data_IF_655339197015
#
_entry.id   IF_655339197015
#
_cell.length_a   1.000
_cell.length_b   1.000
_cell.length_c   1.000
_cell.angle_alpha   90.00
_cell.angle_beta   90.00
_cell.angle_gamma   90.00
#
_symmetry.space_group_name_H-M   'P 1'
#
loop_
_entity.id
_entity.type
_entity.pdbx_description
1 polymer ?
#
# COMPACT_ATOMS: atom_id res chain seq x y z
N UNK A 1 -8.91 -19.86 24.18
CA UNK A 1 -10.33 -19.21 23.52
C UNK A 1 -10.12 -17.73 24.07
N UNK A 2 -9.46 -16.18 23.20
CA UNK A 2 -9.01 -15.23 24.22
C UNK A 2 -9.66 -14.17 23.67
N UNK A 3 -10.73 -13.66 23.93
CA UNK A 3 -11.64 -12.41 23.68
C UNK A 3 -11.05 -11.66 23.30
N UNK A 4 -11.31 -10.56 22.30
CA UNK A 4 -10.99 -9.54 21.78
C UNK A 4 -10.57 -8.54 22.60
N UNK A 5 -9.41 -7.91 22.82
CA UNK A 5 -9.24 -7.15 24.18
C UNK A 5 -9.17 -5.66 23.64
N UNK A 6 -10.02 -5.07 22.57
CA UNK A 6 -10.63 -3.89 22.30
C UNK A 6 -11.61 -4.11 21.50
N UNK A 7 -12.70 -3.35 22.24
CA UNK A 7 -14.01 -2.93 21.65
C UNK A 7 -14.26 -1.19 21.86
N UNK A 8 -14.90 -0.62 20.84
CA UNK A 8 -14.89 0.44 20.82
C UNK A 8 -15.83 0.87 21.51
N UNK A 9 -15.82 1.94 22.36
CA UNK A 9 -17.00 2.60 23.08
C UNK A 9 -17.80 3.68 22.31
N UNK A 10 -19.27 3.68 22.64
CA UNK A 10 -19.94 4.83 22.23
C UNK A 10 -19.45 5.99 23.00
N UNK A 11 -19.85 7.42 22.32
CA UNK A 11 -20.05 8.60 23.24
C UNK A 11 -20.26 8.14 24.79
N UNK A 12 -20.84 7.19 25.13
CA UNK A 12 -21.43 6.98 26.46
C UNK A 12 -21.33 6.10 26.93
N UNK A 13 -19.82 5.70 26.62
CA UNK A 13 -19.55 4.43 27.32
C UNK A 13 -19.63 3.17 26.82
N UNK A 14 -20.32 2.70 25.98
CA UNK A 14 -20.94 1.56 25.90
C UNK A 14 -19.96 0.80 25.04
N UNK A 15 -19.40 -0.83 25.26
CA UNK A 15 -19.44 -1.38 23.78
C UNK A 15 -20.02 -1.39 22.59
N UNK A 16 -19.82 -0.89 21.31
CA UNK A 16 -20.22 -0.60 20.06
C UNK A 16 -20.35 -2.29 19.56
N UNK A 17 -21.50 -2.71 19.19
CA UNK A 17 -21.70 -4.03 19.15
C UNK A 17 -21.69 -4.16 16.90
N UNK A 18 -21.01 -4.75 16.33
CA UNK A 18 -20.90 -4.84 15.08
C UNK A 18 -22.56 -4.69 14.45
N UNK A 19 -23.77 -5.00 15.33
CA UNK A 19 -24.89 -4.81 14.29
C UNK A 19 -25.37 -3.62 14.68
N UNK A 20 -25.19 -2.26 15.54
CA UNK A 20 -25.75 -1.04 15.13
C UNK A 20 -25.29 -0.57 14.17
N UNK A 21 -24.00 -0.34 13.38
CA UNK A 21 -23.55 0.26 12.58
C UNK A 21 -24.54 0.28 11.23
N UNK A 22 -25.19 1.14 10.94
CA UNK A 22 -26.16 1.50 10.07
C UNK A 22 -25.31 1.81 8.37
N UNK A 23 -25.32 1.02 7.80
CA UNK A 23 -24.45 0.93 6.68
C UNK A 23 -23.26 -0.11 6.13
N UNK A 24 -23.39 -0.96 6.74
CA UNK A 24 -22.26 -1.87 5.38
C UNK A 24 -22.58 -1.59 3.93
N UNK A 25 -21.19 -0.97 3.58
CA UNK A 25 -21.24 -1.18 1.81
C UNK A 25 -21.03 -2.66 1.69
N UNK A 26 -21.91 -2.54 -0.28
CA UNK A 26 -22.10 -4.12 -0.44
C UNK A 26 -20.69 -5.07 -0.34
N UNK A 27 -21.14 -6.23 0.89
CA UNK A 27 -20.29 -7.13 0.94
C UNK A 27 -19.36 -7.31 -0.61
N UNK A 28 -17.79 -7.43 -0.42
CA UNK A 28 -17.15 -7.95 -1.44
C UNK A 28 -17.83 -9.46 -1.65
N UNK A 29 -17.71 -10.21 -3.19
CA UNK A 29 -18.12 -11.45 -3.50
C UNK A 29 -17.31 -12.18 -2.15
N UNK A 30 -17.43 -13.41 -1.95
CA UNK A 30 -17.08 -14.52 -0.90
C UNK A 30 -15.86 -14.56 -1.05
N UNK A 31 -15.16 -14.55 -1.98
CA UNK A 31 -13.55 -15.14 -2.14
C UNK A 31 -12.59 -14.00 -2.98
N UNK A 32 -12.32 -13.34 -2.18
CA UNK A 32 -11.66 -11.20 -2.74
C UNK A 32 -10.73 -11.29 -1.27
N UNK A 33 -9.43 -11.61 -1.27
CA UNK A 33 -8.53 -11.55 -0.46
C UNK A 33 -7.73 -9.43 -0.25
N UNK A 34 -8.55 -8.75 -0.98
CA UNK A 34 -7.92 -7.58 -1.33
C UNK A 34 -7.47 -7.25 0.07
N UNK A 35 -6.89 -6.51 0.01
CA UNK A 35 -5.89 -5.85 1.27
C UNK A 35 -7.06 -4.40 1.86
N UNK A 36 -7.80 -4.50 3.05
CA UNK A 36 -8.18 -3.04 3.43
C UNK A 36 -7.29 -2.43 4.48
N UNK A 37 -7.82 -0.81 4.23
CA UNK A 37 -6.74 -0.23 4.53
C UNK A 37 -7.93 1.05 5.74
N UNK A 38 -7.52 1.33 6.68
CA UNK A 38 -8.39 2.11 7.37
C UNK A 38 -7.82 3.35 6.88
N UNK A 39 -8.91 3.98 6.81
CA UNK A 39 -8.57 5.37 6.13
C UNK A 39 -8.08 6.17 7.16
N UNK A 40 -8.75 6.35 8.60
CA UNK A 40 -7.62 6.68 10.07
C UNK A 40 -5.96 6.30 9.99
N UNK A 41 -5.76 5.56 9.68
CA UNK A 41 -4.58 5.18 9.41
C UNK A 41 -3.61 5.21 8.05
N UNK A 42 -4.53 5.47 7.96
CA UNK A 42 -3.53 5.83 5.93
C UNK A 42 -4.27 6.69 4.91
N UNK A 43 -4.85 7.34 5.11
CA UNK A 43 -5.31 8.89 4.20
C UNK A 43 -4.70 10.08 4.94
N UNK A 44 -3.75 10.84 4.18
CA UNK A 44 -3.52 12.04 4.64
C UNK A 44 -2.68 12.05 5.62
N UNK A 45 -1.69 10.79 6.42
CA UNK A 45 -0.81 10.26 7.30
C UNK A 45 0.21 10.50 7.25
N UNK A 46 1.26 10.17 7.78
CA UNK A 46 2.75 9.67 8.08
C UNK A 46 3.03 8.69 8.48
N UNK A 47 3.90 7.67 7.54
CA UNK A 47 4.34 6.94 8.19
C UNK A 47 6.22 6.37 8.29
N UNK A 48 6.43 6.35 8.99
CA UNK A 48 8.29 6.40 9.44
C UNK A 48 8.57 4.69 8.72
N UNK A 49 8.93 5.03 7.70
CA UNK A 49 9.86 4.27 7.12
C UNK A 49 11.61 3.63 7.18
N UNK A 50 11.78 4.02 8.51
CA UNK A 50 13.19 4.15 9.38
C UNK A 50 13.24 2.31 9.13
N UNK A 51 12.41 1.40 9.09
CA UNK A 51 13.02 -0.01 9.94
C UNK A 51 12.58 -0.68 8.47
N UNK A 52 11.61 -0.10 7.65
CA UNK A 52 10.93 -1.09 6.61
C UNK A 52 11.51 -1.67 5.79
N UNK A 53 11.49 -2.71 4.64
CA UNK A 53 12.26 -3.96 4.36
C UNK A 53 11.40 -3.90 3.02
N UNK A 54 11.98 -4.33 1.90
CA UNK A 54 11.78 -4.53 0.66
C UNK A 54 12.49 -5.33 -0.26
N UNK A 55 11.69 -6.16 -0.76
CA UNK A 55 11.77 -7.20 -1.91
C UNK A 55 11.84 -6.21 -3.32
N UNK A 56 12.53 -6.55 -4.02
CA UNK A 56 12.17 -4.98 -5.35
C UNK A 56 12.51 -6.57 -6.69
N UNK A 57 11.59 -5.78 -7.74
CA UNK A 57 11.44 -6.76 -8.93
C UNK A 57 11.36 -5.19 -9.99
N UNK A 58 10.82 -5.85 -10.76
CA UNK A 58 10.19 -4.68 -12.02
C UNK A 58 9.38 -5.94 -13.48
N UNK A 59 8.26 -4.67 -13.52
CA UNK A 59 7.49 -5.34 -14.52
C UNK A 59 7.43 -4.50 -15.67
N UNK A 60 7.35 -5.19 -17.19
CA UNK A 60 6.74 -4.25 -17.81
C UNK A 60 5.26 -4.01 -18.23
N UNK A 61 5.03 -2.38 -18.43
CA UNK A 61 4.34 -1.78 -18.87
C UNK A 61 4.04 -1.62 -20.44
N UNK A 62 2.56 -2.12 -20.50
CA UNK A 62 2.23 -1.69 -22.16
C UNK A 62 0.74 -0.86 -21.95
N UNK A 63 0.99 0.25 -23.05
CA UNK A 63 -0.17 1.41 -22.18
C UNK A 63 0.02 1.73 -21.36
N UNK A 64 0.39 1.95 -20.48
CA UNK A 64 0.87 2.22 -18.84
C UNK A 64 0.38 1.08 -17.71
N UNK A 65 -0.08 0.41 -18.24
CA UNK A 65 -0.75 -1.22 -17.65
C UNK A 65 0.12 -2.21 -17.33
N UNK A 66 0.61 -2.45 -15.98
CA UNK A 66 1.56 -3.60 -15.89
C UNK A 66 1.05 -4.77 -15.99
N UNK A 67 2.31 -5.73 -17.39
CA UNK A 67 1.54 -7.03 -17.61
C UNK A 67 2.53 -7.85 -17.30
N UNK A 68 1.96 -9.45 -16.82
CA UNK A 68 2.26 -10.04 -16.12
C UNK A 68 2.86 -9.90 -14.48
N UNK A 69 1.68 -9.46 -13.75
CA UNK A 69 1.89 -8.72 -12.58
C UNK A 69 1.77 -10.05 -11.36
N UNK A 70 1.21 -11.53 -11.96
CA UNK A 70 1.32 -12.34 -11.01
C UNK A 70 2.36 -13.14 -11.56
N UNK A 71 3.22 -13.18 -12.11
CA UNK A 71 4.83 -13.82 -12.28
C UNK A 71 5.27 -13.02 -11.70
N UNK A 72 5.09 -11.44 -11.15
CA UNK A 72 6.21 -10.15 -10.51
C UNK A 72 5.69 -10.74 -8.99
N UNK A 73 4.70 -10.77 -8.70
CA UNK A 73 4.26 -11.28 -7.25
C UNK A 73 5.00 -12.91 -6.70
N UNK A 74 4.99 -13.83 -7.77
CA UNK A 74 5.45 -15.11 -7.49
C UNK A 74 6.91 -14.76 -7.66
N UNK A 75 7.49 -13.44 -8.22
CA UNK A 75 8.69 -13.36 -7.92
C UNK A 75 9.71 -12.94 -7.13
N UNK A 76 8.80 -12.16 -6.07
CA UNK A 76 9.00 -11.15 -5.14
C UNK A 76 8.84 -12.45 -4.27
N UNK A 77 7.97 -13.16 -4.13
CA UNK A 77 7.74 -14.19 -3.08
C UNK A 77 9.12 -15.14 -2.74
N UNK A 78 9.67 -15.53 -3.96
CA UNK A 78 10.99 -15.92 -4.43
C UNK A 78 12.35 -15.38 -3.33
N UNK A 79 12.24 -13.93 -3.77
CA UNK A 79 13.17 -13.20 -3.46
C UNK A 79 12.80 -13.22 -1.93
N UNK A 80 11.98 -12.78 -1.25
CA UNK A 80 11.31 -13.11 0.14
C UNK A 80 12.51 -13.59 0.89
N UNK A 81 11.62 -15.15 0.44
CA UNK A 81 12.22 -16.51 0.73
C UNK A 81 14.12 -16.53 1.04
N UNK A 82 14.08 -16.16 -0.39
CA UNK A 82 15.75 -16.14 -0.52
C UNK A 82 16.62 -15.05 0.10
N UNK A 83 16.15 -14.12 0.60
CA UNK A 83 16.38 -13.50 1.88
C UNK A 83 16.56 -13.65 3.04
N UNK A 84 15.97 -14.51 3.31
CA UNK A 84 15.11 -15.36 4.93
C UNK A 84 14.19 -14.64 5.64
N UNK A 85 13.40 -13.81 4.93
CA UNK A 85 12.41 -13.12 5.38
C UNK A 85 10.80 -13.51 5.14
N UNK A 86 10.30 -13.12 5.96
CA UNK A 86 8.65 -13.67 5.66
C UNK A 86 8.08 -12.14 5.15
N UNK A 87 6.66 -12.82 4.42
CA UNK A 87 5.66 -11.48 3.67
C UNK A 87 4.92 -11.69 4.81
N UNK A 88 4.31 -10.56 5.15
CA UNK A 88 3.36 -10.39 5.86
C UNK A 88 2.06 -10.63 5.36
N UNK A 89 1.51 -10.48 5.99
CA UNK A 89 -0.36 -10.76 5.69
C UNK A 89 -0.82 -9.33 4.68
N UNK A 90 -0.97 -8.37 5.56
CA UNK A 90 -1.11 -7.07 4.73
C UNK A 90 0.36 -6.37 3.92
N UNK A 91 1.15 -7.05 3.96
CA UNK A 91 2.29 -6.73 3.03
C UNK A 91 2.27 -5.50 1.97
N UNK A 92 2.63 -4.73 1.88
CA UNK A 92 2.71 -3.41 0.63
C UNK A 92 3.00 -3.92 -0.50
N UNK A 93 2.59 -3.87 -1.30
CA UNK A 93 2.92 -3.78 -2.67
C UNK A 93 2.63 -2.97 -3.87
N UNK A 94 3.96 -2.21 -3.95
CA UNK A 94 4.05 -0.70 -4.39
C UNK A 94 4.32 -0.67 -5.71
N UNK A 95 4.32 0.02 -6.52
CA UNK A 95 4.17 0.06 -7.74
C UNK A 95 4.75 0.95 -7.76
N UNK A 96 5.97 1.66 -8.60
CA UNK A 96 6.91 3.01 -8.75
C UNK A 96 6.22 3.46 -10.55
N UNK A 97 6.71 4.87 -10.54
CA UNK A 97 6.68 5.05 -12.00
C UNK A 97 7.67 4.39 -12.99
N UNK A 98 7.38 5.03 -14.33
CA UNK A 98 8.27 4.11 -14.84
C UNK A 98 7.76 4.35 -16.66
N UNK A 99 9.27 4.62 -18.10
CA UNK A 99 8.00 4.75 -18.85
C UNK A 99 8.23 3.26 -19.72
N UNK A 100 9.21 2.34 -19.45
CA UNK A 100 9.05 1.18 -20.14
C UNK A 100 9.27 -0.30 -18.99
N UNK A 101 9.76 0.24 -17.90
CA UNK A 101 9.43 -0.51 -16.80
C UNK A 101 9.12 -0.35 -15.40
N UNK A 102 8.26 -0.84 -14.98
CA UNK A 102 7.94 0.45 -13.56
C UNK A 102 8.49 -1.10 -12.58
N UNK A 103 9.08 -0.31 -11.41
CA UNK A 103 9.92 -0.87 -9.96
C UNK A 103 8.27 -1.25 -9.45
N UNK A 104 8.37 -2.48 -8.72
CA UNK A 104 7.42 -2.87 -7.70
C UNK A 104 8.72 -3.66 -6.56
N UNK A 105 8.02 -2.74 -5.48
CA UNK A 105 8.29 -3.51 -4.13
C UNK A 105 7.37 -4.24 -3.20
N UNK A 106 7.89 -5.61 -2.80
CA UNK A 106 6.83 -6.33 -1.55
C UNK A 106 7.89 -5.88 -0.34
N UNK A 107 7.17 -5.43 0.22
CA UNK A 107 7.34 -5.49 2.10
C UNK A 107 7.41 -7.21 2.26
N UNK A 108 8.53 -7.04 3.52
CA UNK A 108 9.00 -8.00 4.37
C UNK A 108 9.58 -8.10 5.28
N UNK A 109 9.35 -9.17 6.51
CA UNK A 109 9.87 -8.70 7.67
C UNK A 109 10.77 -9.95 7.72
N UNK A 110 11.90 -9.98 9.39
CA UNK A 110 12.64 -10.81 9.92
C UNK A 110 13.72 -11.07 9.09
N UNK A 111 14.07 -9.88 8.12
CA UNK A 111 15.25 -9.93 7.36
C UNK A 111 16.65 -9.42 7.93
N UNK A 112 17.70 -9.69 7.77
CA UNK A 112 18.78 -9.55 8.65
C UNK A 112 19.58 -8.33 7.60
N UNK A 113 20.27 -7.77 8.35
CA UNK A 113 20.76 -6.76 7.89
C UNK A 113 21.83 -6.62 6.96
N UNK A 114 22.05 -5.91 5.18
CA UNK A 114 22.67 -6.37 4.33
C UNK A 114 22.32 -7.38 3.14
N UNK A 115 21.05 -8.24 3.39
CA UNK A 115 20.50 -9.29 2.64
C UNK A 115 20.43 -8.78 1.60
N UNK A 116 20.87 -9.65 0.73
CA UNK A 116 20.97 -9.54 -1.12
C UNK A 116 19.74 -9.45 -1.62
N UNK A 117 19.27 -8.31 -2.41
CA UNK A 117 18.24 -7.81 -3.13
C UNK A 117 17.30 -7.50 -2.19
N UNK A 118 17.27 -6.94 -0.91
CA UNK A 118 16.57 -6.34 -0.17
C UNK A 118 16.88 -4.67 -0.17
N UNK A 119 15.74 -4.09 -0.32
CA UNK A 119 15.79 -2.38 -0.14
C UNK A 119 15.43 -1.91 1.17
N UNK A 120 16.23 -0.62 2.03
CA UNK A 120 15.75 -0.61 2.96
C UNK A 120 15.48 1.12 3.12
N UNK A 121 14.73 1.57 2.05
CA UNK A 121 14.34 2.93 2.15
C UNK A 121 15.00 4.21 2.79
N UNK A 122 14.12 3.65 3.95
CA UNK A 122 14.79 4.79 5.29
C UNK A 122 13.55 6.02 5.03
N UNK A 123 13.32 6.66 6.30
CA UNK A 123 12.81 8.03 6.31
C UNK A 123 11.42 7.98 6.67
N UNK A 124 10.30 9.02 5.96
CA UNK A 124 9.49 9.01 5.84
C UNK A 124 8.03 9.07 4.53
N UNK A 125 7.34 8.33 4.61
CA UNK A 125 6.21 8.30 3.46
C UNK A 125 4.77 8.56 3.83
N UNK A 126 4.61 9.60 3.40
CA UNK A 126 3.30 10.50 3.12
C UNK A 126 2.21 9.59 2.15
N UNK A 127 1.08 9.18 2.96
CA UNK A 127 -0.35 8.43 2.03
C UNK A 127 -1.11 9.40 1.91
N UNK A 128 -1.96 8.45 0.55
CA UNK A 128 -3.46 9.13 0.56
C UNK A 128 -4.59 7.83 0.07
N UNK A 129 -5.39 8.10 0.57
CA UNK A 129 -6.34 6.60 0.23
C UNK A 129 -7.16 7.19 -0.64
N UNK A 130 -7.33 7.18 -1.92
CA UNK A 130 -8.42 7.57 -2.71
C UNK A 130 -8.82 6.73 -3.99
N UNK A 131 -9.75 6.82 -4.39
CA UNK A 131 -10.72 5.94 -5.50
C UNK A 131 -9.76 6.80 -6.64
N UNK A 132 -9.14 5.65 -7.55
CA UNK A 132 -9.09 6.20 -8.58
C UNK A 132 -9.25 5.50 -9.65
N UNK A 133 -10.54 5.74 -10.37
CA UNK A 133 -11.03 5.00 -11.65
C UNK A 133 -10.68 5.06 -12.65
N UNK A 134 -10.64 4.68 -13.75
CA UNK A 134 -10.19 4.95 -15.19
C UNK A 134 -9.83 6.25 -16.06
N UNK A 135 -8.42 6.26 -15.81
CA UNK A 135 -7.73 7.92 -16.23
C UNK A 135 -7.64 8.71 -14.60
N UNK A 136 -8.19 8.60 -13.92
CA UNK A 136 -8.23 9.27 -13.06
C UNK A 136 -6.62 9.78 -11.99
N UNK A 137 -6.07 8.02 -12.19
CA UNK A 137 -4.94 7.89 -11.05
C UNK A 137 -3.60 9.12 -11.63
N UNK A 138 -3.30 9.10 -13.06
CA UNK A 138 -2.37 10.25 -12.58
C UNK A 138 -2.47 11.90 -12.40
N UNK A 139 -4.07 11.92 -12.20
CA UNK A 139 -4.32 13.52 -11.77
C UNK A 139 -4.26 13.39 -9.81
N UNK A 140 -4.62 11.88 -9.46
CA UNK A 140 -4.58 11.66 -8.25
C UNK A 140 -3.16 11.35 -7.47
N UNK A 141 -2.36 10.81 -8.49
CA UNK A 141 -1.05 11.38 -8.00
C UNK A 141 -0.40 12.58 -8.06
N UNK A 142 -0.24 13.37 -8.89
CA UNK A 142 -0.30 14.71 -8.84
C UNK A 142 -0.55 15.51 -8.13
N UNK A 143 -1.91 15.31 -7.33
CA UNK A 143 -2.64 16.29 -6.06
C UNK A 143 -1.94 15.63 -5.11
N UNK A 144 -1.71 14.28 -4.91
CA UNK A 144 -0.87 13.83 -3.50
C UNK A 144 0.11 14.08 -3.34
N UNK A 145 0.93 14.27 -4.87
CA UNK A 145 2.50 14.71 -4.43
C UNK A 145 2.39 16.31 -4.78
N UNK A 146 1.58 16.67 -4.79
CA UNK A 146 1.45 18.26 -4.74
C UNK A 146 1.49 18.76 -3.49
N UNK A 147 0.43 17.89 -2.75
CA UNK A 147 0.21 18.30 -1.09
C UNK A 147 1.44 17.82 -0.33
N UNK A 148 2.02 16.69 -0.17
CA UNK A 148 3.35 16.45 0.23
C UNK A 148 4.05 17.76 -0.16
N UNK A 149 4.50 18.02 -1.07
CA UNK A 149 5.71 18.72 -1.77
C UNK A 149 5.17 20.40 -1.14
N UNK A 150 4.42 20.61 -1.01
CA UNK A 150 3.70 21.98 0.23
C UNK A 150 3.87 21.81 1.50
N UNK A 151 3.53 20.16 1.66
CA UNK A 151 3.73 20.18 3.45
C UNK A 151 5.32 19.83 3.54
N UNK A 152 5.56 19.15 2.99
CA UNK A 152 7.47 18.97 3.72
C UNK A 152 8.35 20.07 2.83
N UNK A 153 7.86 21.15 1.78
CA UNK A 153 9.02 22.20 1.57
C UNK A 153 9.82 21.78 0.49
N UNK A 154 9.86 20.67 0.13
CA UNK A 154 10.16 19.93 -0.77
C UNK A 154 10.13 18.95 -2.00
N UNK A 155 9.87 18.24 -3.41
CA UNK A 155 9.62 17.35 -3.85
C UNK A 155 10.09 15.92 -3.34
N UNK A 156 8.29 15.06 -3.30
CA UNK A 156 9.11 13.46 -3.22
C UNK A 156 10.42 12.81 -3.64
N UNK A 157 11.47 12.11 -3.16
CA UNK A 157 12.22 11.35 -4.02
C UNK A 157 11.44 10.13 -4.55
N UNK A 158 10.73 9.33 -4.14
CA UNK A 158 9.95 8.39 -4.49
C UNK A 158 8.35 8.69 -4.88
N UNK A 159 7.42 8.58 -5.76
CA UNK A 159 6.44 8.20 -5.65
C UNK A 159 5.61 6.61 -5.83
N UNK A 160 4.57 5.97 -5.50
CA UNK A 160 4.58 4.54 -5.03
C UNK A 160 3.11 4.75 -5.46
N UNK A 161 2.28 3.58 -6.02
CA UNK A 161 0.95 3.20 -6.10
C UNK A 161 0.84 1.77 -5.43
N UNK A 162 -0.48 1.91 -4.56
CA UNK A 162 -0.82 0.27 -4.12
C UNK A 162 -2.18 0.49 -4.63
N UNK A 163 -2.29 -0.92 -5.58
CA UNK A 163 -3.76 -0.84 -5.83
C UNK A 163 -4.35 -1.85 -4.81
N UNK A 164 -5.15 -1.34 -3.83
CA UNK A 164 -6.10 -2.18 -3.37
C UNK A 164 -7.28 -2.86 -3.48
N UNK A 165 -7.37 -3.14 -5.09
CA UNK A 165 -8.60 -3.89 -5.30
C UNK A 165 -8.19 -4.60 -6.88
N UNK A 166 -8.65 -5.81 -6.38
CA UNK A 166 -8.46 -7.03 -7.86
C UNK A 166 -9.63 -6.24 -9.31
N UNK A 167 -9.80 -7.28 -10.12
CA UNK A 167 -10.68 -6.87 -10.77
C UNK A 167 -11.76 -7.06 -10.69
N UNK A 168 -12.28 -7.67 -9.82
CA UNK A 168 -13.91 -8.19 -8.97
C UNK A 168 -13.94 -6.82 -8.06
N UNK A 169 -13.01 -6.43 -7.21
CA UNK A 169 -13.68 -5.57 -5.85
C UNK A 169 -13.08 -4.10 -6.49
N UNK A 170 -12.67 -3.64 -7.75
CA UNK A 170 -12.69 -2.48 -8.13
C UNK A 170 -14.23 -1.58 -8.54
N UNK A 171 -14.94 -2.16 -8.67
CA UNK A 171 -16.37 -2.00 -9.38
C UNK A 171 -16.81 -1.55 -7.57
N UNK A 172 -16.99 -2.34 -6.76
CA UNK A 172 -17.38 -2.43 -5.54
C UNK A 172 -16.90 -1.23 -4.43
N UNK A 173 -15.80 -0.92 -4.46
CA UNK A 173 -14.54 -0.24 -3.89
C UNK A 173 -14.03 1.12 -4.66
N UNK A 174 -14.47 1.22 -5.44
CA UNK A 174 -14.41 2.26 -6.79
C UNK A 174 -12.85 2.72 -7.21
N UNK A 175 -11.89 1.77 -6.85
CA UNK A 175 -10.48 1.40 -7.74
C UNK A 175 -10.19 2.04 -6.21
N UNK A 176 -10.19 1.57 -4.78
CA UNK A 176 -9.59 2.52 -3.95
C UNK A 176 -7.88 2.01 -4.21
N UNK A 177 -6.82 3.18 -4.19
CA UNK A 177 -5.51 3.13 -4.17
C UNK A 177 -5.08 3.89 -2.98
N UNK A 178 -3.69 3.41 -2.75
CA UNK A 178 -2.90 3.72 -1.70
C UNK A 178 -2.07 4.54 -2.71
N UNK A 179 -1.92 6.28 -2.39
CA UNK A 179 -0.71 6.82 -3.24
C UNK A 179 0.43 7.35 -2.01
N UNK A 180 1.33 6.77 -2.24
CA UNK A 180 2.68 6.88 -1.35
C UNK A 180 3.80 8.02 -1.92
N UNK A 181 3.46 9.08 -1.10
CA UNK A 181 5.11 10.24 -1.79
C UNK A 181 6.17 9.93 0.15
N UNK A 182 7.17 9.43 -0.80
CA UNK A 182 8.24 8.58 0.18
C UNK A 182 9.47 9.91 -0.02
N UNK A 183 9.98 10.17 0.94
CA UNK A 183 11.25 11.36 1.66
C UNK A 183 12.01 10.20 2.28
N UNK A 184 12.96 10.03 0.71
CA UNK A 184 14.54 9.30 1.80
C UNK A 184 14.85 10.22 3.05
N UNK A 185 15.87 9.37 3.97
CA UNK A 185 16.83 10.00 4.46
C UNK A 185 17.46 10.73 4.03
N UNK A 186 17.91 11.79 4.36
CA UNK A 186 19.32 12.59 3.79
C UNK A 186 20.80 11.48 4.08
N UNK A 187 21.39 11.07 3.52
CA UNK A 187 22.82 10.05 3.68
C UNK A 187 23.32 10.87 4.10
#
# INVERSE_FOLDING_TARGET
MTEPRRIPLDEKGMPVRKEDIPGEPPAAPPDCDCPRLDPEDWDAVENDWSDIAFVKTSTSAVLGVPVGFDSSREELRKKAAKAGGTVPEDAMLLIGSGKFRRPILLEVEDVADGAKDVERPGGIAYTRLVPAPWGELPRAVERARKEASEKYGREPDDLWVWYLTCRLCSKARNFETLIVAHYRNES
#
